data_IF_884956622363
#
_entry.id   IF_884956622363
#
_cell.length_a   1.000
_cell.length_b   1.000
_cell.length_c   1.000
_cell.angle_alpha   90.00
_cell.angle_beta   90.00
_cell.angle_gamma   90.00
#
_symmetry.space_group_name_H-M   'P 1'
#
loop_
_entity.id
_entity.type
_entity.pdbx_description
1 polymer ?
#
# COMPACT_ATOMS: atom_id res chain seq x y z
N UNK A 1 -6.14 5.19 1.34
CA UNK A 1 -4.76 5.13 0.62
C UNK A 1 -5.25 3.30 -0.40
N UNK A 2 -4.55 3.39 -1.51
CA UNK A 2 -5.29 2.41 -2.21
C UNK A 2 -3.97 0.64 -1.95
N UNK A 3 -3.75 0.70 -0.75
CA UNK A 3 -2.63 -0.40 -0.23
C UNK A 3 -3.97 -2.04 -0.29
N UNK A 4 -4.85 -1.81 0.14
CA UNK A 4 -5.77 -2.85 -0.40
C UNK A 4 -5.60 -3.62 -1.76
N UNK A 5 -5.99 -2.29 -2.48
CA UNK A 5 -5.85 -2.67 -4.12
C UNK A 5 -4.41 -3.98 -4.71
N UNK A 6 -3.63 -2.78 -4.38
CA UNK A 6 -2.35 -3.36 -4.43
C UNK A 6 -1.51 -4.40 -4.12
N UNK A 7 -2.32 -4.59 -2.78
CA UNK A 7 -1.60 -6.10 -1.87
C UNK A 7 -2.71 -7.61 -2.71
N UNK A 8 -3.71 -6.89 -2.71
CA UNK A 8 -4.84 -7.94 -3.84
C UNK A 8 -4.19 -8.49 -4.94
N UNK A 9 -3.72 -7.39 -5.78
CA UNK A 9 -2.92 -8.08 -7.21
C UNK A 9 -1.72 -8.46 -6.73
N UNK A 10 -0.80 -8.36 -5.96
CA UNK A 10 0.14 -9.30 -5.25
C UNK A 10 -0.06 -10.42 -5.15
N UNK A 11 -1.36 -11.11 -4.85
CA UNK A 11 -1.24 -11.95 -4.02
C UNK A 11 -1.49 -11.88 -2.83
N UNK A 12 -0.55 -11.11 -2.35
CA UNK A 12 -0.35 -10.51 -0.48
C UNK A 12 -1.45 -10.77 -0.03
N UNK A 13 -1.59 -11.81 1.86
CA UNK A 13 -2.65 -11.69 2.77
C UNK A 13 -2.03 -10.41 3.35
N UNK A 14 -2.91 -9.80 4.16
CA UNK A 14 -2.52 -8.82 5.18
C UNK A 14 -1.71 -9.17 7.00
N UNK A 15 -1.32 -10.39 6.90
CA UNK A 15 -0.60 -11.06 7.61
C UNK A 15 1.19 -11.17 6.68
N UNK A 16 1.03 -11.62 5.78
CA UNK A 16 2.56 -11.27 5.05
C UNK A 16 2.56 -10.03 4.78
N UNK A 17 1.74 -9.22 4.81
CA UNK A 17 2.25 -7.52 4.84
C UNK A 17 3.08 -7.31 5.78
N UNK A 18 1.74 -7.21 7.37
CA UNK A 18 2.76 -6.87 8.13
C UNK A 18 3.75 -7.75 8.68
N UNK A 19 3.97 -9.16 8.56
CA UNK A 19 5.45 -9.76 8.65
C UNK A 19 6.46 -8.85 8.08
N UNK A 20 6.10 -9.13 6.81
CA UNK A 20 7.63 -8.17 5.83
C UNK A 20 8.08 -6.71 6.60
N UNK A 21 6.86 -5.85 7.26
CA UNK A 21 7.09 -4.51 7.28
C UNK A 21 6.94 -4.38 8.79
N UNK A 22 7.42 -5.58 9.64
CA UNK A 22 7.41 -5.62 11.15
C UNK A 22 6.30 -4.90 11.68
N UNK A 23 4.94 -5.00 11.24
CA UNK A 23 3.82 -4.30 12.14
C UNK A 23 2.79 -5.82 12.41
N UNK A 24 1.52 -5.13 12.55
CA UNK A 24 0.65 -5.97 13.30
C UNK A 24 -0.11 -6.04 11.91
N UNK A 25 -1.15 -7.17 11.42
CA UNK A 25 -2.23 -7.78 10.75
C UNK A 25 -3.37 -6.67 10.40
N UNK A 26 -3.71 -6.15 12.47
CA UNK A 26 -4.23 -4.84 12.34
C UNK A 26 -4.35 -3.76 12.28
N UNK A 27 -2.51 -3.33 11.82
CA UNK A 27 -2.48 -2.02 11.69
C UNK A 27 -2.65 -2.03 10.53
N UNK A 28 -2.04 -3.04 9.11
CA UNK A 28 -2.34 -3.44 7.96
C UNK A 28 -3.84 -3.25 7.75
N UNK A 29 -4.68 -3.80 8.42
CA UNK A 29 -6.10 -3.73 8.03
C UNK A 29 -6.70 -2.17 7.85
N UNK A 30 -5.94 -1.48 9.23
CA UNK A 30 -6.85 -0.06 9.73
C UNK A 30 -6.01 0.68 8.28
N UNK A 31 -4.70 0.62 8.13
CA UNK A 31 -4.47 1.44 6.75
C UNK A 31 -5.37 1.41 5.53
N UNK A 32 -5.62 -0.08 5.02
CA UNK A 32 -6.47 -0.60 3.98
C UNK A 32 -7.93 0.27 4.16
N UNK A 33 -8.44 0.17 5.17
CA UNK A 33 -9.68 1.08 5.87
C UNK A 33 -9.70 2.48 5.99
N UNK A 34 -8.26 3.10 5.94
CA UNK A 34 -8.75 4.84 6.51
C UNK A 34 -8.91 5.17 8.15
N UNK A 35 -8.86 4.28 8.76
CA UNK A 35 -8.60 4.38 10.53
C UNK A 35 -7.34 4.57 10.69
N UNK A 36 -6.44 4.45 9.70
CA UNK A 36 -5.05 4.75 10.34
C UNK A 36 -4.21 4.77 9.03
N UNK A 37 -2.84 6.06 9.45
CA UNK A 37 -2.17 5.68 8.29
C UNK A 37 -0.42 4.70 8.38
N UNK A 38 0.14 4.25 8.22
CA UNK A 38 1.20 4.18 7.83
C UNK A 38 2.45 4.96 8.18
N UNK A 39 3.37 4.83 9.24
CA UNK A 39 4.20 6.08 9.78
C UNK A 39 5.22 5.93 8.35
N UNK A 40 5.27 7.50 8.30
CA UNK A 40 6.66 8.00 6.99
C UNK A 40 7.30 7.13 6.74
N UNK A 41 8.69 6.22 7.57
CA UNK A 41 9.57 5.67 7.72
C UNK A 41 9.30 3.91 7.14
N UNK A 42 7.61 3.73 7.34
CA UNK A 42 7.43 2.36 6.02
C UNK A 42 6.30 3.16 4.85
N UNK A 43 6.61 4.00 4.49
CA UNK A 43 6.12 4.01 3.27
C UNK A 43 7.09 3.80 1.75
N UNK A 44 8.17 3.77 2.34
CA UNK A 44 9.03 3.01 0.90
C UNK A 44 8.89 1.44 1.48
N UNK A 45 9.36 0.73 2.60
CA UNK A 45 9.29 -0.20 2.57
C UNK A 45 7.90 -0.79 1.74
N UNK A 46 6.75 -0.27 2.15
CA UNK A 46 5.26 -0.58 1.81
C UNK A 46 4.96 -0.55 0.23
N UNK A 47 5.92 0.66 -0.33
CA UNK A 47 5.87 1.08 -2.10
C UNK A 47 6.37 0.09 -2.55
N UNK A 48 7.28 -0.62 -2.11
CA UNK A 48 8.43 -1.32 -2.67
C UNK A 48 7.92 -2.98 -2.70
N UNK A 49 7.22 -3.25 -1.41
CA UNK A 49 6.77 -4.75 -1.49
C UNK A 49 5.20 -4.86 -1.93
N UNK A 50 4.78 -3.62 -2.23
CA UNK A 50 3.37 -4.03 -3.28
C UNK A 50 3.72 -3.29 -4.53
N UNK A 51 4.71 -3.37 -5.15
CA UNK A 51 4.97 -2.96 -6.52
C UNK A 51 4.97 -1.94 -7.40
N UNK A 52 4.64 -0.86 -6.12
CA UNK A 52 4.07 1.00 -6.83
C UNK A 52 5.03 1.72 -5.97
N UNK A 53 4.85 3.25 -6.46
CA UNK A 53 5.21 4.15 -6.09
C UNK A 53 4.49 4.77 -4.91
N UNK A 54 4.86 5.31 -3.82
CA UNK A 54 4.16 5.92 -2.76
C UNK A 54 3.09 6.75 -2.78
N UNK A 55 2.96 7.80 -4.32
CA UNK A 55 2.19 8.71 -4.82
C UNK A 55 1.16 7.35 -4.96
N UNK A 56 0.86 6.55 -5.75
CA UNK A 56 -0.05 5.49 -5.95
C UNK A 56 -0.87 4.57 -4.96
N UNK A 57 -0.03 4.21 -3.97
CA UNK A 57 -0.43 4.17 -2.35
C UNK A 57 -1.71 5.19 -2.12
N UNK A 58 -2.02 6.54 -2.70
CA UNK A 58 -2.33 7.51 -2.03
C UNK A 58 -3.67 7.82 -3.20
N UNK A 59 -3.59 6.80 -4.55
CA UNK A 59 -4.30 7.19 -5.47
C UNK A 59 -3.75 8.77 -6.37
N UNK A 60 -2.44 9.11 -6.78
CA UNK A 60 -1.65 9.27 -7.40
C UNK A 60 -1.23 8.69 -8.29
N UNK A 61 -1.76 8.12 -9.52
CA UNK A 61 -1.01 7.94 -10.37
C UNK A 61 -0.78 8.66 -11.24
N UNK A 62 0.77 8.83 -12.10
CA UNK A 62 1.26 9.73 -12.15
C UNK A 62 0.54 10.14 -13.50
N UNK A 63 0.15 11.92 -13.89
CA UNK A 63 -0.45 12.28 -14.29
C UNK A 63 -0.23 11.80 -16.39
N UNK A 64 0.69 11.32 -16.41
CA UNK A 64 1.02 10.69 -17.91
C UNK A 64 0.20 9.12 -18.28
N UNK A 65 -0.63 8.87 -17.34
CA UNK A 65 -1.34 7.79 -17.63
C UNK A 65 -2.73 7.98 -18.07
N UNK A 66 -3.25 8.64 -17.63
CA UNK A 66 -4.48 9.32 -17.90
C UNK A 66 -5.38 9.67 -19.66
N UNK A 67 -3.95 9.74 -20.28
CA UNK A 67 -4.41 10.09 -21.76
C UNK A 67 -3.85 8.78 -22.80
N UNK A 68 -3.97 7.41 -22.05
CA UNK A 68 -2.97 6.55 -22.82
C UNK A 68 -4.67 5.40 -22.90
N UNK A 69 -6.03 6.09 -23.30
CA UNK A 69 -6.92 4.71 -23.86
C UNK A 69 -7.54 5.90 -24.63
#
# INVERSE_FOLDING_TARGET
MRIREHREAMGLTRIQVADRLGVTKVAVRKWEVGLAMPNADKLPALADLLNCSIDALYGRDSPEERDAS
#
